data_IF_953119112974
#
_entry.id   IF_953119112974
#
_cell.length_a   1.000
_cell.length_b   1.000
_cell.length_c   1.000
_cell.angle_alpha   90.00
_cell.angle_beta   90.00
_cell.angle_gamma   90.00
#
_symmetry.space_group_name_H-M   'P 1'
#
loop_
_entity.id
_entity.type
_entity.pdbx_description
1 polymer ?
#
# COMPACT_ATOMS: atom_id res chain seq x y z
N UNK A 1 14.05 19.97 -4.51
CA UNK A 1 13.33 18.58 -4.10
C UNK A 1 12.37 19.79 -3.26
N UNK A 2 12.76 20.65 -2.61
CA UNK A 2 11.95 21.42 -1.52
C UNK A 2 10.16 21.86 -2.30
N UNK A 3 10.67 22.01 -3.80
CA UNK A 3 9.02 22.69 -4.66
C UNK A 3 8.16 21.83 -4.84
N UNK A 4 8.56 20.37 -4.42
CA UNK A 4 7.40 19.16 -4.54
C UNK A 4 7.01 18.96 -3.69
N UNK A 5 6.83 19.16 -2.78
CA UNK A 5 6.84 18.41 -0.86
C UNK A 5 5.47 19.36 -0.92
N UNK A 6 4.43 18.51 -0.53
CA UNK A 6 3.25 18.96 0.65
C UNK A 6 2.44 20.08 -0.27
N UNK A 7 2.50 20.01 -1.47
CA UNK A 7 1.78 21.02 -2.67
C UNK A 7 1.16 20.61 -3.74
N UNK A 8 0.33 21.19 -3.95
CA UNK A 8 -0.98 20.78 -4.95
C UNK A 8 -0.30 22.08 -6.33
N UNK A 9 -1.03 21.99 -7.07
CA UNK A 9 -0.68 23.02 -8.94
C UNK A 9 -2.13 22.57 -9.11
N UNK A 10 -2.85 23.83 -10.08
CA UNK A 10 -3.64 24.10 -10.69
C UNK A 10 -3.06 24.22 -12.61
N UNK A 11 -3.27 22.82 -12.65
CA UNK A 11 -2.80 22.78 -14.37
C UNK A 11 -3.15 21.43 -15.25
N UNK A 12 -2.59 21.83 -16.35
CA UNK A 12 -2.47 20.43 -16.91
C UNK A 12 -1.95 19.12 -16.31
N UNK A 13 -1.92 17.77 -15.68
CA UNK A 13 -1.25 17.40 -15.94
C UNK A 13 0.11 16.78 -16.71
N UNK A 14 -0.14 16.49 -17.89
CA UNK A 14 0.88 16.39 -18.84
C UNK A 14 2.36 17.42 -18.64
N UNK A 15 1.55 18.78 -19.22
CA UNK A 15 2.60 19.94 -18.93
C UNK A 15 3.09 19.94 -17.92
N UNK A 16 2.70 19.43 -16.47
CA UNK A 16 3.43 19.84 -15.41
C UNK A 16 4.34 18.32 -14.74
N UNK A 17 3.90 17.39 -15.42
CA UNK A 17 4.48 16.45 -15.13
C UNK A 17 6.21 16.67 -15.89
N UNK A 18 6.39 17.20 -17.52
CA UNK A 18 7.27 17.57 -17.67
C UNK A 18 8.34 18.11 -17.23
N UNK A 19 7.73 19.09 -16.35
CA UNK A 19 8.79 20.19 -15.47
C UNK A 19 9.50 19.40 -14.37
N UNK A 20 8.47 18.56 -13.85
CA UNK A 20 9.36 17.37 -12.96
C UNK A 20 10.55 16.37 -13.02
N UNK A 21 11.53 16.88 -12.29
CA UNK A 21 12.67 15.67 -12.62
C UNK A 21 12.58 14.53 -12.02
N UNK A 22 13.38 13.74 -13.14
CA UNK A 22 13.18 12.15 -13.04
C UNK A 22 13.35 11.90 -11.80
N UNK A 23 12.91 10.34 -11.59
CA UNK A 23 13.09 9.87 -9.77
C UNK A 23 12.58 10.84 -8.70
N UNK A 24 11.84 11.45 -8.97
CA UNK A 24 11.42 12.22 -7.30
C UNK A 24 10.61 11.63 -6.59
N UNK A 25 9.54 10.63 -6.81
CA UNK A 25 8.62 9.87 -6.51
C UNK A 25 8.72 8.78 -5.97
N UNK A 26 8.00 8.17 -4.64
CA UNK A 26 8.21 6.87 -4.23
C UNK A 26 7.35 6.00 -4.77
N UNK A 27 6.10 6.45 -5.00
CA UNK A 27 4.63 6.29 -5.35
C UNK A 27 3.83 7.24 -6.31
N UNK A 28 3.52 6.64 -7.32
CA UNK A 28 1.98 7.24 -8.42
C UNK A 28 1.10 6.72 -7.98
N UNK A 29 -0.02 7.78 -7.16
CA UNK A 29 -1.91 7.17 -7.34
C UNK A 29 -2.32 8.37 -8.48
N UNK A 30 -3.20 6.99 -8.87
CA UNK A 30 -3.97 7.78 -9.94
C UNK A 30 -5.27 7.15 -9.94
N UNK A 31 -6.09 8.48 -9.56
CA UNK A 31 -7.62 7.86 -9.94
C UNK A 31 -7.79 8.54 -11.53
N UNK A 32 -7.89 7.38 -12.54
CA UNK A 32 -8.25 7.83 -13.84
C UNK A 32 -9.61 8.38 -14.04
N UNK A 33 -9.44 9.19 -15.15
CA UNK A 33 -11.00 9.46 -15.60
C UNK A 33 -11.24 8.28 -16.71
N UNK A 34 -12.57 8.20 -16.33
CA UNK A 34 -13.35 7.40 -17.21
C UNK A 34 -13.40 7.74 -18.57
N UNK A 35 -12.97 7.23 -19.65
CA UNK A 35 -14.20 7.65 -20.77
C UNK A 35 -15.56 7.21 -20.88
N UNK A 36 -16.11 8.80 -20.38
CA UNK A 36 -18.13 8.81 -20.34
C UNK A 36 -18.77 8.04 -21.59
N UNK A 37 -19.08 6.42 -21.49
CA UNK A 37 -19.98 6.24 -23.04
C UNK A 37 -21.09 6.46 -22.71
N UNK A 38 -21.93 7.77 -21.89
CA UNK A 38 -22.92 7.45 -21.00
C UNK A 38 -23.34 9.22 -22.02
N UNK A 39 -23.37 9.30 -22.96
CA UNK A 39 -24.14 10.40 -23.43
C UNK A 39 -25.97 10.95 -23.46
N UNK A 40 -26.53 10.33 -22.55
CA UNK A 40 -27.65 10.56 -21.81
C UNK A 40 -28.03 10.79 -20.50
N UNK A 41 -28.98 11.39 -20.52
CA UNK A 41 -29.70 12.33 -18.59
C UNK A 41 -29.89 10.99 -18.51
N UNK A 42 -29.77 9.91 -17.30
CA UNK A 42 -30.09 9.03 -16.45
C UNK A 42 -31.56 9.48 -15.74
N UNK A 43 -32.80 8.67 -15.61
CA UNK A 43 -33.91 9.10 -14.40
C UNK A 43 -33.41 7.99 -13.83
N UNK A 44 -33.62 8.02 -12.62
CA UNK A 44 -34.69 7.03 -11.88
C UNK A 44 -35.63 6.51 -12.10
N UNK A 45 -36.34 5.33 -11.51
CA UNK A 45 -37.69 4.94 -11.45
C UNK A 45 -38.73 6.41 -10.96
N UNK A 46 -38.44 6.91 -10.13
CA UNK A 46 -39.38 8.13 -9.73
C UNK A 46 -39.50 9.75 -10.68
N UNK A 47 -38.58 9.21 -11.99
CA UNK A 47 -38.56 10.00 -12.70
C UNK A 47 -37.45 11.18 -12.84
N UNK A 48 -36.91 11.51 -11.45
CA UNK A 48 -36.06 11.89 -10.99
C UNK A 48 -34.77 11.78 -11.81
N UNK A 49 -33.68 13.43 -12.01
CA UNK A 49 -32.75 13.32 -12.89
C UNK A 49 -31.51 12.53 -11.97
N UNK A 50 -30.80 11.50 -12.31
CA UNK A 50 -29.52 11.40 -12.11
C UNK A 50 -28.47 12.07 -12.87
N UNK A 51 -27.57 13.00 -11.98
CA UNK A 51 -26.34 13.62 -12.44
C UNK A 51 -25.59 12.36 -12.23
N UNK A 52 -25.09 11.93 -13.72
CA UNK A 52 -24.34 11.30 -14.01
C UNK A 52 -23.03 12.02 -14.17
N UNK A 53 -21.85 11.31 -14.25
CA UNK A 53 -20.44 12.27 -14.68
C UNK A 53 -20.96 12.87 -16.15
N UNK A 54 -20.19 14.50 -15.92
CA UNK A 54 -20.77 14.50 -17.13
C UNK A 54 -19.74 16.26 -17.37
N UNK A 55 -18.67 15.63 -16.52
CA UNK A 55 -17.51 16.79 -16.74
C UNK A 55 -16.81 16.75 -18.18
N UNK A 56 -16.55 17.92 -18.13
CA UNK A 56 -15.61 18.29 -19.96
C UNK A 56 -14.22 17.11 -19.58
N UNK A 57 -13.94 16.84 -18.81
CA UNK A 57 -12.48 16.58 -18.32
C UNK A 57 -12.63 14.85 -18.35
N UNK A 58 -13.48 14.35 -18.65
CA UNK A 58 -13.72 12.79 -19.13
C UNK A 58 -14.34 12.40 -20.54
N UNK A 59 -14.09 13.67 -21.36
CA UNK A 59 -14.79 13.65 -22.12
C UNK A 59 -13.63 13.72 -23.74
N UNK A 60 -13.89 12.40 -24.32
CA UNK A 60 -12.40 11.98 -25.37
C UNK A 60 -13.16 11.76 -26.84
N UNK A 61 -12.69 12.49 -27.44
CA UNK A 61 -13.19 11.99 -29.37
C UNK A 61 -13.05 10.61 -29.12
N UNK A 62 -12.22 9.97 -29.09
CA UNK A 62 -11.89 9.01 -29.50
C UNK A 62 -11.53 7.85 -28.56
N UNK A 63 -11.23 6.33 -28.92
CA UNK A 63 -10.08 5.46 -28.20
C UNK A 63 -8.79 6.10 -28.58
N UNK A 64 -8.77 6.05 -29.78
CA UNK A 64 -7.08 6.76 -30.47
C UNK A 64 -6.70 8.11 -29.28
N UNK A 65 -7.44 8.88 -29.16
CA UNK A 65 -7.06 9.76 -28.22
C UNK A 65 -6.76 9.75 -27.07
N UNK A 66 -7.35 8.38 -26.18
CA UNK A 66 -7.65 8.30 -24.67
C UNK A 66 -5.92 7.50 -24.66
N UNK A 67 -5.83 7.11 -26.23
CA UNK A 67 -4.49 5.86 -26.12
C UNK A 67 -3.08 6.64 -25.19
N UNK A 68 -3.38 7.97 -26.41
CA UNK A 68 -2.22 8.73 -26.80
C UNK A 68 -1.81 9.31 -25.38
N UNK A 69 -2.80 9.51 -24.80
CA UNK A 69 -2.85 10.43 -23.98
C UNK A 69 -2.31 9.30 -22.33
N UNK A 70 -3.15 8.32 -22.50
CA UNK A 70 -2.77 6.79 -21.69
C UNK A 70 -1.19 6.70 -21.62
N UNK A 71 -0.66 6.73 -22.94
CA UNK A 71 0.62 6.32 -23.03
C UNK A 71 1.75 7.33 -22.44
N UNK A 72 1.19 8.96 -22.60
CA UNK A 72 1.81 9.74 -22.11
C UNK A 72 2.10 10.03 -20.86
N UNK A 73 0.97 10.30 -20.02
CA UNK A 73 0.83 10.45 -19.13
C UNK A 73 1.96 9.04 -17.93
N UNK A 74 1.60 8.19 -18.55
CA UNK A 74 2.34 6.89 -18.28
C UNK A 74 3.57 6.72 -18.02
N UNK A 75 4.42 7.49 -19.45
CA UNK A 75 5.69 7.34 -19.98
C UNK A 75 6.19 8.59 -18.86
N UNK A 76 5.75 9.76 -18.45
CA UNK A 76 6.15 11.00 -17.46
C UNK A 76 6.14 10.23 -16.33
N UNK A 77 4.85 9.44 -15.90
CA UNK A 77 5.10 8.94 -14.55
C UNK A 77 6.28 7.97 -14.34
N UNK A 78 6.40 6.82 -15.19
CA UNK A 78 7.16 6.42 -15.25
C UNK A 78 8.66 6.99 -14.98
N UNK A 79 8.68 8.24 -15.41
CA UNK A 79 9.92 8.62 -15.89
C UNK A 79 10.42 9.74 -14.14
N UNK A 80 9.30 10.54 -13.53
CA UNK A 80 9.49 10.91 -12.54
C UNK A 80 9.32 9.49 -11.27
N UNK A 81 8.90 8.70 -11.34
CA UNK A 81 9.09 7.80 -10.31
C UNK A 81 10.66 7.28 -10.05
N UNK A 82 10.94 7.22 -8.81
CA UNK A 82 11.96 6.61 -8.13
C UNK A 82 12.33 5.04 -8.82
N UNK A 83 13.50 4.00 -8.55
CA UNK A 83 13.74 3.03 -9.57
C UNK A 83 13.19 2.41 -8.42
N UNK A 84 13.17 2.13 -7.58
CA UNK A 84 12.33 1.35 -6.24
C UNK A 84 10.65 1.86 -5.87
N UNK A 85 10.04 2.82 -6.78
CA UNK A 85 8.66 3.45 -6.92
C UNK A 85 7.91 2.24 -7.60
N UNK A 86 6.95 2.42 -7.12
CA UNK A 86 5.32 1.96 -7.98
C UNK A 86 4.19 2.99 -8.50
N UNK A 87 3.29 2.18 -8.99
CA UNK A 87 2.29 3.13 -9.74
C UNK A 87 0.82 2.20 -9.05
N UNK A 88 -0.33 2.75 -9.00
CA UNK A 88 -1.63 2.65 -8.27
C UNK A 88 -2.34 3.05 -9.07
N UNK A 89 -3.20 2.47 -10.09
CA UNK A 89 -3.93 3.23 -11.07
C UNK A 89 -5.57 2.32 -11.06
N UNK A 90 -6.49 3.32 -10.30
CA UNK A 90 -7.81 2.91 -10.24
C UNK A 90 -8.50 3.38 -11.36
N UNK A 91 -9.50 2.44 -11.26
CA UNK A 91 -10.36 2.48 -12.63
C UNK A 91 -11.75 1.12 -13.08
N UNK A 92 -12.68 1.92 -13.98
CA UNK A 92 -14.22 0.92 -13.86
C UNK A 92 -13.62 -0.01 -15.33
N UNK A 93 -14.74 -1.00 -15.46
CA UNK A 93 -14.74 -1.84 -16.46
C UNK A 93 -14.69 -0.70 -17.74
N UNK A 94 -14.58 0.39 -18.10
CA UNK A 94 -14.86 1.01 -18.74
C UNK A 94 -12.98 1.39 -19.95
N UNK A 95 -12.24 1.17 -18.61
CA UNK A 95 -11.29 1.72 -18.73
C UNK A 95 -9.91 1.03 -18.50
N UNK A 96 -9.72 0.59 -17.85
CA UNK A 96 -9.20 -0.42 -17.07
C UNK A 96 -8.26 -1.34 -17.33
N UNK A 97 -9.28 -2.19 -17.92
CA UNK A 97 -8.20 -3.41 -19.48
C UNK A 97 -7.34 -2.40 -20.27
N UNK A 98 -7.91 -1.16 -20.68
CA UNK A 98 -7.44 -0.47 -21.81
C UNK A 98 -5.83 0.29 -21.41
N UNK A 99 -5.97 0.68 -20.07
CA UNK A 99 -4.82 1.04 -19.03
C UNK A 99 -3.27 0.38 -19.32
N UNK A 100 -4.21 -0.94 -18.41
CA UNK A 100 -3.27 -2.53 -17.73
C UNK A 100 -2.70 -2.47 -19.17
N UNK A 101 -3.25 -2.45 -20.46
CA UNK A 101 -2.14 -2.63 -21.57
C UNK A 101 -1.25 -1.52 -21.94
N UNK A 102 -1.52 -0.47 -21.85
CA UNK A 102 -0.48 0.69 -22.03
C UNK A 102 0.30 0.54 -20.81
N UNK A 103 0.10 -0.02 -19.53
CA UNK A 103 1.19 -0.16 -18.32
C UNK A 103 1.82 -0.77 -18.32
N UNK A 104 1.60 -2.29 -19.21
CA UNK A 104 2.86 -3.36 -19.78
C UNK A 104 3.68 -2.59 -20.77
N UNK A 105 3.15 -1.98 -21.93
CA UNK A 105 3.73 -1.46 -22.92
C UNK A 105 4.88 -0.41 -22.53
N UNK A 106 4.84 0.49 -21.83
CA UNK A 106 5.42 1.63 -21.36
C UNK A 106 6.68 0.57 -20.13
N UNK A 107 6.69 -0.61 -20.42
CA UNK A 107 7.10 -1.53 -20.12
C UNK A 107 6.83 -1.15 -18.50
N UNK A 108 6.24 -1.25 -17.63
CA UNK A 108 6.08 -1.01 -15.84
C UNK A 108 5.64 -2.73 -15.37
N UNK A 109 6.43 -2.97 -14.52
CA UNK A 109 6.03 -4.49 -13.98
C UNK A 109 5.10 -4.78 -13.21
N UNK A 110 4.29 -5.33 -13.82
CA UNK A 110 2.59 -5.89 -13.05
C UNK A 110 2.83 -6.65 -11.71
N UNK A 111 2.51 -6.17 -10.61
CA UNK A 111 2.43 -6.70 -9.45
C UNK A 111 1.24 -7.56 -9.35
N UNK A 112 -0.21 -6.76 -9.26
CA UNK A 112 -1.32 -7.14 -8.83
C UNK A 112 -2.58 -6.29 -9.32
N UNK A 113 -3.43 -6.85 -10.02
CA UNK A 113 -4.41 -6.62 -9.84
C UNK A 113 -5.35 -6.57 -8.07
N UNK A 114 -6.52 -5.91 -8.09
CA UNK A 114 -6.98 -5.68 -6.93
C UNK A 114 -8.34 -5.28 -7.02
N UNK A 115 -9.55 -5.99 -6.40
CA UNK A 115 -10.54 -5.45 -6.94
C UNK A 115 -11.25 -5.21 -5.49
N UNK A 116 -11.62 -4.07 -5.51
CA UNK A 116 -12.54 -3.26 -4.82
C UNK A 116 -13.59 -3.35 -4.64
N UNK A 117 -14.48 -4.29 -4.20
CA UNK A 117 -15.93 -4.44 -3.98
C UNK A 117 -16.64 -3.45 -3.26
N UNK A 118 -17.44 -3.07 -3.64
CA UNK A 118 -18.73 -2.12 -3.17
C UNK A 118 -19.92 -2.42 -1.88
N UNK A 119 -19.54 -2.52 -0.83
CA UNK A 119 -20.53 -3.06 -0.37
C UNK A 119 -21.89 -2.20 -0.14
N UNK A 120 -22.16 -0.96 -0.91
CA UNK A 120 -23.44 0.28 -1.21
C UNK A 120 -23.16 0.41 -2.42
N UNK A 121 -23.22 -0.41 -3.78
CA UNK A 121 -23.04 0.21 -4.80
C UNK A 121 -24.12 1.17 -5.38
N UNK A 122 -24.43 1.60 -6.37
CA UNK A 122 -25.75 2.22 -7.04
C UNK A 122 -26.53 0.98 -7.52
N UNK A 123 -27.35 0.74 -7.86
CA UNK A 123 -28.16 0.18 -8.52
C UNK A 123 -27.59 0.45 -10.01
N UNK A 124 -27.83 -0.33 -10.95
CA UNK A 124 -28.49 0.34 -12.23
C UNK A 124 -30.22 0.52 -12.60
N UNK A 125 -30.25 1.56 -12.76
CA UNK A 125 -31.67 2.08 -12.85
C UNK A 125 -32.80 1.74 -14.22
N UNK A 126 -32.08 1.39 -14.80
CA UNK A 126 -32.70 0.83 -16.03
C UNK A 126 -32.85 -0.58 -15.86
N UNK A 127 -32.39 -1.60 -15.40
CA UNK A 127 -32.24 -2.55 -15.05
C UNK A 127 -32.05 -3.50 -16.33
N UNK A 128 -31.43 -3.15 -16.85
CA UNK A 128 -30.80 -3.61 -18.51
C UNK A 128 -29.20 -4.50 -18.24
N UNK A 129 -28.76 -4.44 -16.77
CA UNK A 129 -27.07 -4.89 -17.07
C UNK A 129 -26.93 -4.99 -15.50
N UNK A 130 -26.19 -5.77 -15.38
CA UNK A 130 -25.76 -5.59 -13.78
C UNK A 130 -25.24 -4.34 -12.74
N UNK A 131 -25.54 -4.73 -11.70
CA UNK A 131 -24.91 -3.74 -10.75
C UNK A 131 -23.40 -3.20 -11.11
N UNK A 132 -23.06 -2.49 -11.11
CA UNK A 132 -21.32 -1.89 -10.93
C UNK A 132 -20.95 -2.10 -9.93
N UNK A 133 -20.64 -3.15 -9.43
CA UNK A 133 -20.25 -3.70 -7.28
C UNK A 133 -19.14 -3.61 -7.39
N UNK A 134 -17.99 -3.13 -8.18
CA UNK A 134 -16.42 -3.05 -7.65
C UNK A 134 -15.76 -2.31 -9.42
N UNK A 135 -14.66 -2.00 -8.50
CA UNK A 135 -13.69 -1.44 -9.65
C UNK A 135 -12.57 -1.77 -8.99
N UNK A 136 -11.25 -1.78 -10.20
CA UNK A 136 -10.37 -3.06 -10.54
C UNK A 136 -9.36 -1.56 -10.34
N UNK A 137 -8.42 -2.17 -9.60
CA UNK A 137 -7.45 -1.30 -9.36
C UNK A 137 -5.65 -2.03 -9.81
N UNK A 138 -4.77 -1.47 -10.47
CA UNK A 138 -3.54 -2.23 -11.02
C UNK A 138 -2.34 -1.52 -10.02
N UNK A 139 -1.98 -2.37 -9.45
CA UNK A 139 -0.62 -2.19 -8.72
C UNK A 139 0.62 -2.84 -9.60
N UNK A 140 1.56 -1.99 -10.13
CA UNK A 140 3.03 -1.97 -11.04
C UNK A 140 3.87 -1.63 -10.20
N UNK A 141 4.99 -2.19 -10.07
CA UNK A 141 6.50 -1.37 -10.05
C UNK A 141 7.02 -0.97 -11.34
N UNK A 142 7.98 0.20 -11.24
CA UNK A 142 9.10 0.56 -12.29
C UNK A 142 8.98 -0.21 -13.67
N UNK A 143 9.70 -1.48 -13.33
CA UNK A 143 10.63 -2.04 -13.90
C UNK A 143 10.60 -3.66 -13.18
N UNK A 144 10.54 -4.90 -13.33
CA UNK A 144 10.61 -6.19 -13.00
C UNK A 144 11.95 -6.30 -12.11
N UNK A 145 13.06 -5.20 -12.28
CA UNK A 145 14.44 -5.04 -10.85
C UNK A 145 13.87 -4.09 -10.50
N UNK A 146 12.46 -3.36 -10.11
CA UNK A 146 12.49 -3.02 -9.16
C UNK A 146 12.27 -2.86 -7.47
N UNK A 147 13.31 -2.90 -6.48
CA UNK A 147 12.65 -3.27 -5.01
C UNK A 147 11.86 -2.16 -4.19
N UNK A 148 10.28 -2.53 -4.68
CA UNK A 148 9.01 -1.56 -4.53
C UNK A 148 9.02 -1.89 -2.83
N UNK A 149 8.84 -1.33 -2.22
CA UNK A 149 8.23 -1.24 -0.71
C UNK A 149 6.75 -2.17 -0.95
N UNK A 150 6.38 -3.04 0.00
CA UNK A 150 5.32 -3.59 0.42
C UNK A 150 5.28 -3.88 1.80
N UNK A 151 4.23 -2.74 2.03
CA UNK A 151 4.31 -3.57 4.11
C UNK A 151 3.84 -4.44 4.86
N UNK A 152 4.36 -5.75 4.33
CA UNK A 152 3.45 -7.31 4.84
C UNK A 152 3.20 -7.56 5.96
N UNK A 153 4.29 -7.01 6.94
CA UNK A 153 3.59 -7.13 8.58
C UNK A 153 2.53 -6.08 8.90
N UNK A 154 2.78 -4.84 8.20
CA UNK A 154 1.54 -4.15 8.87
C UNK A 154 0.23 -4.31 8.06
N UNK A 155 0.07 -4.94 6.87
CA UNK A 155 -1.00 -5.23 6.27
C UNK A 155 -0.97 -6.69 7.43
N UNK A 156 -0.68 -7.43 8.08
CA UNK A 156 -1.21 -8.34 8.43
C UNK A 156 -1.83 -8.26 9.42
N UNK A 157 -1.21 -7.04 10.07
CA UNK A 157 -2.16 -5.99 11.07
C UNK A 157 -3.56 -5.74 11.35
N UNK A 158 -3.56 -5.24 9.89
CA UNK A 158 -4.90 -4.77 9.07
C UNK A 158 -5.85 -5.70 9.47
N UNK A 159 -5.62 -7.23 9.04
CA UNK A 159 -6.11 -8.25 8.35
C UNK A 159 -6.01 -9.62 9.86
N UNK A 160 -6.06 -9.33 10.74
CA UNK A 160 -6.37 -10.21 11.93
C UNK A 160 -5.29 -11.37 11.95
N UNK A 161 -4.14 -10.95 11.57
CA UNK A 161 -2.88 -11.51 11.37
C UNK A 161 -2.80 -12.32 10.41
N UNK A 162 -3.91 -12.28 9.50
CA UNK A 162 -3.81 -13.18 7.95
C UNK A 162 -3.08 -12.28 6.84
N UNK A 163 -2.43 -12.72 5.74
CA UNK A 163 -2.11 -12.03 4.64
C UNK A 163 -3.26 -11.32 3.85
N UNK A 164 -2.98 -10.40 3.76
CA UNK A 164 -4.34 -9.36 2.86
C UNK A 164 -4.09 -10.12 2.14
N UNK A 165 -6.08 -9.92 1.21
CA UNK A 165 -6.11 -10.27 -0.15
C UNK A 165 -6.17 -9.20 -0.76
N UNK A 166 -6.08 -9.48 -2.78
CA UNK A 166 -6.90 -8.85 -3.60
C UNK A 166 -8.15 -8.33 -3.99
N UNK A 167 -8.53 -8.81 -2.90
CA UNK A 167 -10.89 -8.59 -2.53
C UNK A 167 -10.59 -7.57 -1.63
N UNK A 168 -11.05 -6.53 -1.97
CA UNK A 168 -10.90 -5.28 -0.78
C UNK A 168 -12.24 -4.93 -0.87
N UNK A 169 -13.09 -4.82 0.74
CA UNK A 169 -14.28 -4.71 0.69
C UNK A 169 -14.27 -3.32 1.16
N UNK A 170 -14.67 -2.02 0.45
CA UNK A 170 -15.29 -0.98 1.28
C UNK A 170 -16.40 0.11 0.71
N UNK A 171 -17.08 0.85 1.76
CA UNK A 171 -18.32 1.88 0.86
C UNK A 171 -17.34 2.69 -0.46
N UNK A 172 -18.59 2.93 -0.78
CA UNK A 172 -18.35 4.01 -1.62
C UNK A 172 -18.29 5.44 -1.26
N UNK A 173 -17.67 6.39 -1.03
CA UNK A 173 -17.00 7.63 -0.62
C UNK A 173 -19.04 8.17 -0.10
N UNK A 174 -19.42 8.37 1.23
CA UNK A 174 -20.87 9.06 1.39
C UNK A 174 -20.93 9.78 2.66
N UNK A 175 -21.94 9.99 3.08
CA UNK A 175 -22.00 10.84 4.51
C UNK A 175 -21.27 12.19 4.81
N UNK A 176 -20.78 12.13 5.79
CA UNK A 176 -19.85 13.01 6.05
C UNK A 176 -18.28 13.23 5.19
N UNK A 177 -17.83 11.93 4.89
CA UNK A 177 -16.50 11.97 4.17
C UNK A 177 -16.67 12.76 2.74
N UNK A 178 -18.03 12.58 2.50
CA UNK A 178 -18.61 13.37 1.11
C UNK A 178 -18.67 14.68 0.91
N UNK A 179 -17.50 15.31 0.25
CA UNK A 179 -17.53 17.01 -0.29
C UNK A 179 -18.76 17.15 -0.84
N UNK A 180 -19.48 18.30 0.44
CA UNK A 180 -20.49 18.88 -0.52
C UNK A 180 -20.64 20.22 -0.30
N UNK A 181 -20.85 21.12 -1.40
CA UNK A 181 -21.26 22.67 -0.82
C UNK A 181 -22.16 22.82 -1.60
N UNK A 182 -22.88 24.27 -0.72
CA UNK A 182 -24.90 24.12 -0.77
C UNK A 182 -25.77 23.01 -0.96
N UNK A 183 -25.68 21.32 -0.35
CA UNK A 183 -26.01 20.43 -0.08
C UNK A 183 -25.53 19.45 -1.69
N UNK A 184 -25.15 19.89 -2.51
CA UNK A 184 -24.85 19.32 -3.78
C UNK A 184 -23.10 18.69 -3.77
N UNK A 185 -22.96 17.98 -4.34
CA UNK A 185 -21.67 16.76 -4.46
C UNK A 185 -20.71 17.60 -5.41
N UNK A 186 -19.59 17.91 -4.75
CA UNK A 186 -18.45 18.87 -5.36
C UNK A 186 -17.50 18.09 -6.28
N UNK A 187 -17.29 16.40 -5.89
CA UNK A 187 -17.14 15.56 -6.96
C UNK A 187 -17.95 14.18 -7.19
N UNK A 188 -18.23 14.07 -8.52
CA UNK A 188 -18.53 13.24 -8.98
C UNK A 188 -18.23 11.68 -8.42
N UNK A 189 -17.00 11.38 -8.20
CA UNK A 189 -16.23 10.23 -8.43
C UNK A 189 -15.34 10.22 -6.80
N UNK A 190 -15.58 11.45 -6.15
CA UNK A 190 -14.57 11.48 -4.87
C UNK A 190 -14.37 9.68 -4.12
N UNK A 191 -13.28 8.91 -3.90
CA UNK A 191 -12.77 8.21 -3.46
C UNK A 191 -12.90 7.87 -1.90
N UNK A 192 -12.70 6.84 -1.58
CA UNK A 192 -13.03 6.40 0.20
C UNK A 192 -11.97 7.00 0.55
N UNK A 193 -11.30 7.62 1.27
CA UNK A 193 -10.41 7.14 2.33
C UNK A 193 -9.62 6.01 2.82
N UNK A 194 -10.35 5.29 3.44
CA UNK A 194 -9.92 3.64 3.70
C UNK A 194 -9.37 3.14 2.73
N UNK A 195 -9.94 3.37 1.36
CA UNK A 195 -9.02 2.62 0.71
C UNK A 195 -8.00 3.28 -0.01
N UNK A 196 -7.88 4.47 -0.34
CA UNK A 196 -6.38 5.07 -0.17
C UNK A 196 -5.71 4.97 0.94
N UNK A 197 -6.20 4.74 2.24
CA UNK A 197 -5.33 4.36 3.65
C UNK A 197 -4.63 3.24 3.33
N UNK A 198 -5.34 2.44 2.47
CA UNK A 198 -4.78 0.59 2.57
C UNK A 198 -3.51 0.76 1.55
N UNK A 199 -3.88 1.59 0.38
CA UNK A 199 -3.06 1.96 -0.83
C UNK A 199 -1.85 2.62 -0.08
N UNK A 200 -1.77 3.38 0.33
CA UNK A 200 -0.55 3.94 0.77
C UNK A 200 0.65 3.82 2.07
N UNK A 201 -0.48 3.07 3.13
CA UNK A 201 0.25 2.02 4.12
C UNK A 201 0.97 0.89 3.75
N UNK A 202 0.57 0.43 2.74
CA UNK A 202 0.83 -0.88 1.51
C UNK A 202 1.87 -0.73 0.87
N UNK A 203 2.40 0.11 0.28
CA UNK A 203 3.24 0.42 -0.63
C UNK A 203 3.97 1.72 -0.72
N UNK A 204 4.02 2.31 0.85
CA UNK A 204 5.41 3.94 1.07
C UNK A 204 5.26 3.51 2.56
N UNK A 205 6.71 4.54 3.11
CA UNK A 205 6.83 4.67 4.15
C UNK A 205 6.92 5.71 4.48
N UNK A 206 6.89 6.22 5.77
CA UNK A 206 6.35 7.36 6.13
C UNK A 206 7.91 8.21 5.70
N UNK A 207 7.59 9.47 5.60
CA UNK A 207 8.17 10.75 4.27
C UNK A 207 8.30 10.58 3.01
N UNK A 208 8.16 9.44 2.42
CA UNK A 208 7.72 8.86 1.23
C UNK A 208 7.11 9.91 0.72
N UNK A 209 7.11 10.34 -0.80
CA UNK A 209 6.62 11.16 -1.85
C UNK A 209 5.76 10.78 -2.60
N UNK A 210 4.37 10.75 -3.03
CA UNK A 210 3.11 10.62 -3.50
C UNK A 210 3.20 11.47 -4.78
N UNK A 211 2.58 11.19 -5.78
CA UNK A 211 2.36 12.01 -6.79
C UNK A 211 0.53 11.78 -7.14
N UNK A 212 -0.17 12.18 -7.20
CA UNK A 212 -1.27 12.31 -7.72
C UNK A 212 -1.69 13.06 -8.82
N UNK A 213 -1.44 13.16 -10.36
CA UNK A 213 -1.57 13.65 -11.43
C UNK A 213 -3.10 14.10 -12.02
N UNK A 214 -3.78 13.37 -10.42
CA UNK A 214 -5.60 13.57 -11.28
C UNK A 214 -6.28 13.72 -9.71
N UNK A 215 -5.61 14.87 -8.98
CA UNK A 215 -6.05 14.76 -7.38
C UNK A 215 -7.22 15.01 -7.17
N UNK A 216 -8.16 15.42 -8.18
CA UNK A 216 -9.70 15.86 -7.86
C UNK A 216 -10.19 16.85 -6.32
N UNK A 217 -10.53 15.98 -5.62
CA UNK A 217 -11.21 16.96 -4.33
C UNK A 217 -9.69 16.58 -3.24
N UNK A 218 -8.68 15.70 -3.81
CA UNK A 218 -7.88 15.87 -2.86
C UNK A 218 -7.15 14.67 -1.98
N UNK A 219 -8.09 13.49 -1.63
CA UNK A 219 -8.22 12.51 -1.09
C UNK A 219 -7.00 11.78 -0.82
N UNK A 220 -6.22 11.62 -2.42
CA UNK A 220 -4.64 11.52 -1.87
C UNK A 220 -3.97 12.07 -1.11
N UNK A 221 -3.59 13.61 -1.29
CA UNK A 221 -3.07 14.72 -0.02
C UNK A 221 -3.65 14.23 1.26
N UNK A 222 -4.93 14.20 1.35
CA UNK A 222 -5.42 14.28 2.51
C UNK A 222 -5.11 12.80 3.49
N UNK A 223 -4.87 11.62 2.53
CA UNK A 223 -4.23 10.32 3.12
C UNK A 223 -2.58 10.50 3.23
N UNK A 224 -2.13 10.43 2.61
CA UNK A 224 -0.33 10.75 3.05
C UNK A 224 -0.17 12.66 4.05
N UNK A 225 -1.18 12.97 3.99
CA UNK A 225 -0.56 13.88 5.30
C UNK A 225 -0.89 12.97 6.53
N UNK A 226 -1.88 12.49 6.33
CA UNK A 226 -2.74 12.04 7.89
C UNK A 226 -1.77 10.46 8.16
N UNK A 227 -0.73 10.10 7.31
CA UNK A 227 0.03 9.01 7.12
C UNK A 227 1.42 9.42 7.65
N UNK A 228 1.56 10.57 7.36
CA UNK A 228 2.90 11.31 7.45
C UNK A 228 3.53 11.36 6.12
N UNK A 229 3.38 11.21 5.23
CA UNK A 229 3.74 10.82 3.77
C UNK A 229 3.73 12.48 2.86
N UNK A 230 4.63 12.51 2.33
CA UNK A 230 5.18 13.75 1.34
C UNK A 230 4.03 13.91 -0.20
N UNK A 231 3.24 14.86 -0.41
CA UNK A 231 2.46 14.56 -1.35
C UNK A 231 2.64 15.41 -2.46
N UNK A 232 2.19 15.35 -3.61
CA UNK A 232 2.28 16.21 -4.69
C UNK A 232 0.90 16.32 -5.72
N UNK A 233 0.29 17.06 -5.57
CA UNK A 233 -0.76 16.84 -6.50
C UNK A 233 -1.34 17.69 -7.86
N UNK A 234 -1.73 17.31 -8.76
CA UNK A 234 -1.95 18.28 -9.96
C UNK A 234 -3.49 18.18 -10.49
N UNK A 235 -4.40 18.95 -10.30
CA UNK A 235 -5.89 19.25 -10.43
C UNK A 235 -6.30 20.60 -11.81
N UNK A 236 -6.82 20.33 -12.95
CA UNK A 236 -6.80 21.06 -13.50
C UNK A 236 -7.92 21.34 -13.60
N UNK A 237 -8.99 21.38 -13.30
CA UNK A 237 -10.16 21.95 -12.84
C UNK A 237 -10.10 22.62 -11.65
N UNK A 238 -10.53 24.20 -12.02
CA UNK A 238 -10.33 24.96 -10.36
C UNK A 238 -11.00 24.71 -9.38
N UNK A 239 -12.60 24.45 -9.78
CA UNK A 239 -13.38 24.06 -8.54
C UNK A 239 -12.76 23.17 -7.81
N UNK A 240 -12.18 22.26 -8.34
CA UNK A 240 -12.07 20.77 -7.62
C UNK A 240 -10.27 21.01 -6.79
N UNK A 241 -9.54 21.85 -7.14
CA UNK A 241 -8.51 22.69 -7.25
C UNK A 241 -8.50 23.31 -5.55
N UNK A 242 -9.42 23.98 -5.15
CA UNK A 242 -10.01 24.80 -4.38
C UNK A 242 -10.46 24.23 -3.31
N UNK A 243 -11.24 23.55 -3.68
CA UNK A 243 -11.90 22.51 -2.70
C UNK A 243 -11.12 21.17 -2.10
N UNK A 244 -10.09 20.88 -2.95
CA UNK A 244 -8.47 19.82 -2.42
C UNK A 244 -8.04 20.90 -1.17
N UNK A 245 -7.23 21.76 -1.73
CA UNK A 245 -6.73 22.99 -1.22
C UNK A 245 -7.82 23.38 0.20
N UNK A 246 -8.51 23.80 0.52
CA UNK A 246 -9.28 23.71 1.44
C UNK A 246 -9.19 22.67 2.64
N UNK A 247 -9.47 21.80 1.59
CA UNK A 247 -9.72 20.06 2.51
C UNK A 247 -8.52 19.74 2.91
N UNK A 248 -7.53 19.74 2.40
CA UNK A 248 -6.00 19.54 2.60
C UNK A 248 -5.36 20.30 4.25
N UNK A 249 -5.73 21.80 3.86
CA UNK A 249 -5.41 22.69 4.85
C UNK A 249 -6.14 22.85 5.89
N UNK A 250 -7.44 22.15 6.35
CA UNK A 250 -8.23 21.72 7.50
C UNK A 250 -7.79 20.19 7.80
N UNK A 251 -7.24 19.52 7.28
CA UNK A 251 -6.93 17.85 7.73
C UNK A 251 -5.91 18.26 8.67
N UNK A 252 -5.85 17.53 9.72
CA UNK A 252 -4.95 17.08 10.78
C UNK A 252 -4.26 16.44 10.32
N UNK A 253 -2.53 15.91 10.74
CA UNK A 253 -1.77 14.86 10.76
C UNK A 253 -1.82 13.96 11.83
N UNK A 254 -1.99 12.95 11.59
CA UNK A 254 -1.69 11.61 13.03
C UNK A 254 -0.61 12.36 13.78
N UNK A 255 -0.76 12.19 15.18
CA UNK A 255 0.81 12.35 15.48
C UNK A 255 1.74 11.55 15.51
N UNK A 256 3.13 12.36 15.36
CA UNK A 256 4.03 11.38 15.07
C UNK A 256 4.66 9.61 15.68
N UNK A 257 4.24 9.92 16.62
CA UNK A 257 4.15 8.64 17.86
C UNK A 257 3.42 7.37 17.23
N UNK A 258 2.26 7.88 16.26
CA UNK A 258 1.41 6.72 16.06
C UNK A 258 1.75 6.53 14.58
N UNK A 259 2.58 6.87 14.18
CA UNK A 259 2.83 6.69 12.51
C UNK A 259 3.51 5.31 12.52
N UNK A 260 4.31 5.07 13.43
CA UNK A 260 5.47 4.16 13.45
C UNK A 260 4.75 2.37 13.22
N UNK A 261 5.60 2.10 12.12
CA UNK A 261 4.63 0.55 11.15
C UNK A 261 5.93 -0.19 11.60
N UNK A 262 4.93 -1.42 11.38
CA UNK A 262 6.12 -2.77 11.72
C UNK A 262 6.89 -2.94 10.82
N UNK A 263 8.30 -3.18 11.24
CA UNK A 263 9.35 -3.45 10.11
C UNK A 263 8.96 -4.78 9.26
N UNK A 264 9.15 -5.20 8.08
CA UNK A 264 9.68 -6.31 7.61
C UNK A 264 10.78 -6.80 7.89
N UNK A 265 10.24 -8.26 8.69
CA UNK A 265 11.55 -8.74 8.81
C UNK A 265 12.19 -9.86 7.94
N UNK A 266 11.19 -9.37 6.43
CA UNK A 266 12.31 -10.67 5.25
C UNK A 266 13.47 -9.58 5.24
N UNK A 267 13.14 -7.95 5.26
CA UNK A 267 14.31 -7.20 5.10
C UNK A 267 15.76 -7.91 5.87
N UNK A 268 15.88 -8.59 7.17
CA UNK A 268 16.68 -8.40 8.02
C UNK A 268 17.29 -9.74 7.41
N UNK A 269 18.76 -9.61 7.70
CA UNK A 269 19.49 -11.12 6.96
C UNK A 269 19.03 -12.21 7.80
N UNK A 270 18.78 -13.28 7.16
CA UNK A 270 18.82 -14.84 7.96
C UNK A 270 20.22 -15.07 8.48
N UNK A 271 20.13 -15.17 9.61
CA UNK A 271 21.84 -15.52 10.89
C UNK A 271 20.50 -17.26 11.49
N UNK A 272 21.17 -17.88 10.76
CA UNK A 272 20.80 -19.11 11.42
C UNK A 272 21.51 -19.56 12.99
N UNK A 273 20.82 -20.22 13.97
CA UNK A 273 20.98 -20.25 15.18
C UNK A 273 22.17 -21.44 15.38
N UNK A 274 22.87 -22.39 14.08
CA UNK A 274 23.96 -22.57 14.03
C UNK A 274 25.53 -21.83 14.45
N UNK A 275 25.07 -20.80 13.50
CA UNK A 275 26.12 -19.48 12.88
C UNK A 275 26.70 -19.06 14.36
N UNK A 276 25.46 -18.88 15.24
CA UNK A 276 25.76 -18.21 16.85
C UNK A 276 26.34 -19.17 17.50
N UNK A 277 26.99 -20.68 16.77
CA UNK A 277 27.65 -21.55 17.70
C UNK A 277 28.81 -21.44 17.19
N UNK A 278 28.72 -21.85 15.32
CA UNK A 278 30.02 -20.99 15.01
C UNK A 278 30.58 -20.18 15.15
N UNK A 279 30.26 -18.83 15.85
CA UNK A 279 31.20 -17.67 15.73
C UNK A 279 31.30 -17.64 17.45
N UNK A 280 30.81 -18.74 18.15
CA UNK A 280 31.36 -18.85 19.45
C UNK A 280 30.73 -17.90 20.19
N UNK A 281 29.04 -16.92 19.76
CA UNK A 281 28.97 -16.29 20.48
C UNK A 281 27.53 -17.08 21.79
N UNK A 282 27.02 -18.22 21.27
CA UNK A 282 26.73 -19.32 22.75
C UNK A 282 27.64 -20.38 22.22
N UNK A 283 27.92 -21.30 23.02
CA UNK A 283 28.79 -22.39 23.51
C UNK A 283 28.03 -23.70 23.17
N UNK A 284 28.42 -24.73 22.29
CA UNK A 284 28.11 -25.72 22.71
C UNK A 284 28.03 -26.33 24.36
N UNK A 285 26.72 -27.01 24.48
CA UNK A 285 26.97 -28.00 25.75
C UNK A 285 25.97 -26.35 26.65
N UNK A 286 25.61 -25.52 26.31
CA UNK A 286 25.04 -24.10 26.93
C UNK A 286 23.50 -24.58 26.87
N UNK A 287 23.40 -24.98 28.37
CA UNK A 287 21.76 -25.03 29.47
C UNK A 287 20.77 -24.06 28.46
N UNK A 288 19.85 -24.02 27.00
CA UNK A 288 19.20 -22.94 27.09
C UNK A 288 17.51 -23.63 27.76
N UNK A 289 16.28 -22.69 28.01
CA UNK A 289 14.94 -23.16 28.61
C UNK A 289 14.38 -22.62 28.15
N UNK A 290 13.17 -22.44 28.57
CA UNK A 290 11.38 -21.95 28.17
C UNK A 290 11.43 -20.79 28.96
N UNK A 291 10.64 -19.44 29.15
CA UNK A 291 10.45 -18.81 29.91
C UNK A 291 10.58 -18.76 31.60
N UNK A 292 9.96 -19.99 31.46
CA UNK A 292 9.28 -20.40 32.71
C UNK A 292 9.90 -21.38 33.53
N UNK A 293 11.24 -21.56 32.93
CA UNK A 293 12.59 -22.09 33.66
C UNK A 293 12.06 -23.64 33.87
N UNK A 294 11.13 -24.29 33.01
CA UNK A 294 10.49 -25.86 33.59
C UNK A 294 10.94 -26.79 32.32
N UNK A 295 10.71 -26.31 31.54
CA UNK A 295 11.69 -26.95 30.26
C UNK A 295 13.26 -26.49 29.47
N UNK A 296 14.22 -27.70 29.55
CA UNK A 296 15.22 -27.33 29.55
C UNK A 296 15.50 -27.74 28.37
N UNK A 297 16.88 -27.82 26.68
CA UNK A 297 17.66 -28.29 26.50
C UNK A 297 19.20 -27.74 26.45
N UNK A 298 19.99 -29.11 25.90
CA UNK A 298 21.81 -28.73 25.45
C UNK A 298 21.87 -28.15 24.31
N UNK A 299 22.47 -27.17 23.86
CA UNK A 299 22.73 -26.71 22.44
C UNK A 299 24.50 -28.27 22.15
N UNK A 300 24.32 -28.39 20.81
CA UNK A 300 24.75 -29.45 20.03
C UNK A 300 25.91 -28.47 19.30
N UNK A 301 27.20 -29.17 19.18
CA UNK A 301 28.15 -28.84 18.20
C UNK A 301 27.50 -28.12 16.93
N UNK A 302 26.67 -28.66 16.62
CA UNK A 302 26.27 -28.35 14.81
C UNK A 302 25.17 -27.26 15.09
N UNK A 303 24.93 -27.01 16.12
CA UNK A 303 23.64 -25.99 16.38
C UNK A 303 22.56 -26.52 16.73
N UNK A 304 22.41 -27.99 16.44
CA UNK A 304 20.71 -28.82 17.16
C UNK A 304 20.95 -28.26 18.38
N UNK A 305 19.78 -28.43 19.38
CA UNK A 305 19.51 -28.62 20.78
C UNK A 305 18.78 -30.18 20.81
N UNK A 306 19.12 -30.53 22.05
CA UNK A 306 18.32 -31.52 22.35
C UNK A 306 17.88 -31.13 23.83
N UNK A 307 16.40 -31.88 23.95
CA UNK A 307 15.89 -32.22 24.90
C UNK A 307 15.07 -33.32 25.15
N UNK A 308 15.51 -34.19 26.38
CA UNK A 308 15.38 -35.89 26.23
C UNK A 308 15.49 -36.61 24.86
N UNK A 309 14.44 -37.14 24.37
CA UNK A 309 15.06 -37.69 23.52
C UNK A 309 14.48 -37.19 21.56
N UNK A 310 14.12 -35.69 22.34
CA UNK A 310 13.95 -35.25 21.06
C UNK A 310 15.25 -33.68 20.95
N UNK A 311 15.70 -34.29 19.75
CA UNK A 311 16.86 -33.27 18.73
C UNK A 311 16.33 -32.52 18.17
N UNK A 312 16.86 -31.72 17.40
CA UNK A 312 16.72 -30.76 16.13
C UNK A 312 17.11 -29.29 16.26
N UNK A 313 16.38 -28.26 15.71
CA UNK A 313 16.39 -27.13 15.27
C UNK A 313 15.78 -26.65 16.74
N UNK A 314 16.24 -25.24 16.99
CA UNK A 314 15.33 -24.52 17.86
C UNK A 314 13.77 -24.73 17.71
N UNK A 315 13.59 -24.40 16.39
CA UNK A 315 11.86 -24.57 15.73
C UNK A 315 11.23 -25.76 16.08
N UNK A 316 12.14 -26.69 15.58
CA UNK A 316 11.42 -28.15 15.44
C UNK A 316 11.22 -28.82 17.01
N UNK A 317 12.20 -28.11 17.76
CA UNK A 317 12.10 -29.23 19.04
C UNK A 317 11.17 -28.16 19.93
N UNK A 318 10.96 -26.57 20.20
CA UNK A 318 10.23 -25.77 20.63
C UNK A 318 8.76 -26.68 20.33
N UNK A 319 8.67 -26.76 18.49
CA UNK A 319 7.14 -26.72 18.00
C UNK A 319 6.97 -28.20 18.86
N UNK A 320 7.72 -29.57 18.62
CA UNK A 320 7.13 -30.44 19.32
C UNK A 320 7.08 -30.65 21.12
N UNK A 321 7.09 -29.94 21.31
CA UNK A 321 7.15 -29.61 23.10
C UNK A 321 5.72 -28.88 22.90
N UNK A 322 5.38 -27.94 22.46
CA UNK A 322 3.98 -26.85 22.07
C UNK A 322 2.80 -28.13 21.93
N UNK A 323 3.20 -28.80 21.19
CA UNK A 323 2.48 -29.70 20.36
C UNK A 323 1.71 -29.45 19.11
N UNK A 324 2.99 -28.77 18.16
CA UNK A 324 2.12 -27.49 17.13
C UNK A 324 3.20 -28.25 16.08
N UNK A 325 2.84 -27.64 14.39
CA UNK A 325 3.88 -28.45 13.50
C UNK A 325 4.64 -27.54 13.40
N UNK A 326 4.71 -26.16 13.92
CA UNK A 326 5.87 -25.26 13.79
C UNK A 326 5.46 -24.28 14.85
N UNK A 327 6.62 -24.11 15.67
CA UNK A 327 6.88 -22.88 16.50
C UNK A 327 8.24 -22.08 16.33
N UNK A 328 7.75 -20.95 16.70
CA UNK A 328 9.12 -19.53 16.77
C UNK A 328 9.97 -20.14 17.91
N UNK A 329 11.36 -20.55 17.62
CA UNK A 329 12.61 -21.10 18.68
C UNK A 329 13.14 -19.95 19.23
N UNK A 330 12.96 -18.76 18.20
CA UNK A 330 13.94 -17.89 18.48
C UNK A 330 13.40 -16.86 20.10
N UNK A 331 12.23 -17.13 20.20
CA UNK A 331 11.20 -16.32 21.55
C UNK A 331 10.96 -17.03 22.27
N UNK A 332 11.07 -18.82 22.01
CA UNK A 332 10.67 -19.68 22.98
C UNK A 332 11.99 -19.69 23.99
N UNK A 333 12.86 -20.21 23.52
CA UNK A 333 14.10 -20.30 24.28
C UNK A 333 14.98 -19.25 24.92
N UNK A 334 15.39 -18.99 26.05
CA UNK A 334 16.13 -18.67 26.89
C UNK A 334 17.48 -18.71 26.99
N UNK A 335 18.61 -18.04 27.36
CA UNK A 335 19.39 -18.45 28.06
C UNK A 335 19.85 -17.50 29.20
N UNK A 336 21.54 -17.80 30.01
CA UNK A 336 21.55 -16.70 30.93
C UNK A 336 22.41 -15.81 29.85
N UNK A 337 22.85 -14.32 30.47
CA UNK A 337 23.87 -13.74 29.53
C UNK A 337 24.48 -12.74 30.86
N UNK A 338 25.30 -13.21 31.50
CA UNK A 338 25.82 -12.96 32.63
C UNK A 338 24.69 -13.18 33.65
N UNK A 339 24.28 -12.28 34.11
CA UNK A 339 23.34 -12.01 35.44
C UNK A 339 21.72 -12.23 34.99
N UNK A 340 21.25 -11.60 33.75
CA UNK A 340 20.34 -11.67 33.00
C UNK A 340 19.91 -12.96 32.19
N UNK A 341 18.61 -13.35 32.42
CA UNK A 341 18.02 -14.20 31.79
C UNK A 341 17.46 -13.29 30.03
N UNK A 342 17.84 -13.84 28.95
CA UNK A 342 17.29 -13.50 27.52
C UNK A 342 17.18 -14.42 26.55
N UNK A 343 15.88 -14.18 25.75
CA UNK A 343 15.62 -14.92 24.80
C UNK A 343 16.69 -15.00 23.68
N UNK A 344 16.94 -15.98 23.45
CA UNK A 344 18.26 -16.20 22.44
C UNK A 344 18.11 -15.13 20.97
N UNK A 345 17.21 -14.93 20.11
CA UNK A 345 17.13 -14.13 19.90
C UNK A 345 17.63 -12.71 20.43
N UNK A 346 17.84 -12.49 21.11
CA UNK A 346 18.81 -11.01 22.11
C UNK A 346 19.79 -11.36 21.28
N UNK A 347 20.61 -12.39 21.22
CA UNK A 347 21.44 -13.09 20.74
C UNK A 347 22.05 -12.29 19.36
N UNK A 348 21.02 -13.10 18.92
CA UNK A 348 20.89 -12.98 17.30
C UNK A 348 20.90 -11.11 16.63
N UNK A 349 20.03 -10.54 17.73
CA UNK A 349 20.13 -8.97 17.28
C UNK A 349 20.91 -7.74 17.84
N UNK A 350 21.89 -8.85 18.50
CA UNK A 350 23.18 -7.98 19.11
C UNK A 350 24.30 -8.53 18.08
N UNK A 351 23.99 -9.40 17.29
CA UNK A 351 24.99 -10.10 16.30
C UNK A 351 24.84 -9.17 14.88
N UNK A 352 23.41 -9.08 14.56
CA UNK A 352 22.64 -8.59 13.57
C UNK A 352 23.36 -6.49 13.89
N UNK A 353 23.39 -6.71 14.75
CA UNK A 353 23.98 -4.71 14.65
C UNK A 353 24.83 -4.74 15.22
N UNK A 354 26.14 -5.61 14.91
CA UNK A 354 27.19 -5.28 14.91
C UNK A 354 28.24 -5.39 13.76
N UNK A 355 27.48 -6.39 13.12
CA UNK A 355 27.70 -6.65 11.34
C UNK A 355 26.89 -6.64 10.20
N UNK A 356 26.08 -5.15 10.79
CA UNK A 356 25.41 -4.70 9.74
C UNK A 356 25.86 -2.92 9.71
#
# INVERSE_FOLDING_TARGET
MSKFLNKIVNGNALEILKTIPSKTFNLVLANLLTISQIGKKLKRPDNSNVNGVNDKWDQFKSFKDYDIFCKEWLNECKRVLKDNGSIWVIGTYHNIFRIGYHIQNVGYWMLNDVIWRKNNPMPNFKGTRFTNAHETLIWASKSKKSKYTFNYQSLKCLNDDLQMRSDWTFPICNGKERLKKNGKKVHSTQKPEALLHRIILSTTNKDDVILDPFLGTGTTAVVAKKLGRKYFGIEKDKKYFKAADERINKTKAIEESYLDTLENNKSKPRVPFGSLVELGIIKPGTNIFDQKKKINAKIMVDGSIKHKESAGSIHKVAAKIMGTESYNGWTYWYCNVGNSIVPIDKLRQKFLSKNI
#
